data_IF_529003261372
#
_entry.id   IF_529003261372
#
_cell.length_a   1.000
_cell.length_b   1.000
_cell.length_c   1.000
_cell.angle_alpha   90.00
_cell.angle_beta   90.00
_cell.angle_gamma   90.00
#
_symmetry.space_group_name_H-M   'P 1'
#
loop_
_entity.id
_entity.type
_entity.pdbx_description
1 polymer ?
#
# COMPACT_ATOMS: atom_id res chain seq x y z
N UNK A 1 4.96 26.28 -11.73
CA UNK A 1 5.99 25.73 -10.05
C UNK A 1 4.98 25.09 -9.30
N UNK A 2 3.75 25.06 -8.46
CA UNK A 2 3.00 24.67 -7.55
C UNK A 2 2.47 22.96 -7.61
N UNK A 3 2.05 23.24 -9.65
CA UNK A 3 1.44 21.98 -9.98
C UNK A 3 2.59 20.95 -10.28
N UNK A 4 3.80 21.30 -10.39
CA UNK A 4 5.10 20.51 -10.48
C UNK A 4 5.13 19.80 -9.19
N UNK A 5 5.00 20.32 -8.17
CA UNK A 5 5.58 19.62 -6.77
C UNK A 5 4.70 19.18 -6.28
N UNK A 6 3.42 19.59 -6.65
CA UNK A 6 2.15 18.73 -6.35
C UNK A 6 2.62 17.16 -7.13
N UNK A 7 2.13 17.30 -8.32
CA UNK A 7 3.16 16.17 -8.94
C UNK A 7 3.86 15.05 -8.42
N UNK A 8 5.05 15.99 -8.23
CA UNK A 8 6.27 15.07 -7.75
C UNK A 8 5.64 14.80 -6.40
N UNK A 9 5.30 15.33 -5.32
CA UNK A 9 4.59 14.82 -4.00
C UNK A 9 3.74 13.53 -4.64
N UNK A 10 2.77 13.38 -5.38
CA UNK A 10 2.16 12.24 -5.84
C UNK A 10 2.63 11.31 -6.41
N UNK A 11 3.67 11.57 -7.17
CA UNK A 11 4.82 10.10 -7.87
C UNK A 11 5.17 9.75 -6.57
N UNK A 12 5.97 10.33 -5.66
CA UNK A 12 6.49 10.28 -4.42
C UNK A 12 5.81 9.36 -3.38
N UNK A 13 4.36 9.38 -2.82
CA UNK A 13 3.37 9.10 -2.39
C UNK A 13 2.81 7.70 -3.18
N UNK A 14 2.99 7.60 -4.56
CA UNK A 14 2.85 6.36 -5.20
C UNK A 14 4.13 5.23 -5.29
N UNK A 15 4.98 5.55 -5.10
CA UNK A 15 6.46 5.33 -5.29
C UNK A 15 6.27 4.41 -3.89
N UNK A 16 6.13 5.50 -2.73
CA UNK A 16 6.22 4.78 -1.56
C UNK A 16 5.52 3.83 -0.61
N UNK A 17 3.94 4.03 -1.37
CA UNK A 17 3.01 3.15 -1.32
C UNK A 17 3.28 1.43 -1.96
N UNK A 18 4.01 1.64 -3.00
CA UNK A 18 4.53 0.36 -4.03
C UNK A 18 5.30 -0.17 -2.93
N UNK A 19 6.23 -0.34 -2.60
CA UNK A 19 7.70 0.02 -1.49
C UNK A 19 6.57 -1.01 -0.31
N UNK A 20 6.09 -0.45 0.56
CA UNK A 20 5.42 -1.11 1.71
C UNK A 20 4.48 -2.17 1.11
N UNK A 21 3.36 -2.08 -0.05
CA UNK A 21 3.23 -3.35 -0.10
C UNK A 21 3.70 -4.56 -0.67
N UNK A 22 5.09 -4.03 -1.36
CA UNK A 22 6.08 -5.17 -1.34
C UNK A 22 6.61 -5.94 -0.51
N UNK A 23 7.09 -4.89 0.39
CA UNK A 23 7.71 -5.42 1.84
C UNK A 23 6.03 -6.28 2.65
N UNK A 24 5.01 -6.01 2.98
CA UNK A 24 3.97 -6.39 3.28
C UNK A 24 3.81 -7.87 2.46
N UNK A 25 4.17 -7.95 1.22
CA UNK A 25 3.88 -9.14 0.43
C UNK A 25 5.11 -10.19 0.94
N UNK A 26 6.56 -9.38 1.03
CA UNK A 26 7.49 -10.33 1.76
C UNK A 26 7.58 -11.13 2.98
N UNK A 27 6.90 -9.95 4.02
CA UNK A 27 6.76 -10.23 5.53
C UNK A 27 5.40 -11.47 5.30
N UNK A 28 4.55 -11.46 4.66
CA UNK A 28 3.72 -12.25 4.51
C UNK A 28 3.91 -14.17 3.81
N UNK A 29 5.22 -13.73 2.87
CA UNK A 29 5.41 -14.93 2.31
C UNK A 29 6.40 -15.69 3.39
N UNK A 30 6.93 -14.68 4.22
CA UNK A 30 8.01 -15.11 6.11
C UNK A 30 7.18 -15.85 6.79
N UNK A 31 5.97 -15.36 6.81
CA UNK A 31 5.18 -16.04 7.56
C UNK A 31 4.57 -17.43 7.40
N UNK A 32 4.40 -17.21 6.15
CA UNK A 32 4.33 -19.03 5.91
C UNK A 32 4.90 -19.69 5.47
N UNK A 33 6.46 -19.42 5.39
CA UNK A 33 7.59 -20.47 5.65
C UNK A 33 7.79 -20.78 7.19
N UNK A 34 7.62 -20.12 7.92
CA UNK A 34 7.35 -20.12 9.28
C UNK A 34 6.71 -21.40 9.82
N UNK A 35 5.26 -20.66 9.60
CA UNK A 35 4.10 -21.80 9.33
C UNK A 35 4.39 -23.36 9.37
N UNK A 36 4.99 -23.48 7.87
CA UNK A 36 5.22 -24.70 7.62
C UNK A 36 6.23 -25.01 8.30
N UNK A 37 7.61 -24.27 8.69
CA UNK A 37 7.93 -24.57 9.95
C UNK A 37 7.62 -25.23 11.45
N UNK A 38 6.80 -24.39 11.82
CA UNK A 38 6.03 -25.02 13.24
C UNK A 38 5.33 -26.10 12.50
N UNK A 39 4.29 -26.51 11.63
CA UNK A 39 3.99 -27.89 11.42
C UNK A 39 4.86 -28.67 11.38
N UNK A 40 5.86 -28.69 10.59
CA UNK A 40 6.88 -29.72 10.74
C UNK A 40 7.48 -29.94 11.92
N UNK A 41 7.79 -29.22 12.83
CA UNK A 41 8.66 -29.53 14.27
C UNK A 41 7.47 -30.24 15.08
N UNK A 42 5.84 -29.51 14.82
CA UNK A 42 4.68 -30.51 15.41
C UNK A 42 4.85 -31.73 15.63
N UNK A 43 4.98 -31.90 13.83
CA UNK A 43 4.82 -33.65 13.39
C UNK A 43 5.81 -33.98 13.96
N UNK A 44 7.14 -33.54 14.03
CA UNK A 44 8.04 -34.11 14.40
C UNK A 44 8.25 -34.15 16.02
N UNK A 45 7.72 -33.26 16.51
CA UNK A 45 7.39 -33.56 17.97
C UNK A 45 6.28 -34.85 18.54
N UNK A 46 5.41 -34.72 17.62
CA UNK A 46 4.54 -35.97 18.11
C UNK A 46 5.49 -37.37 17.35
N UNK A 47 5.83 -37.46 16.67
CA UNK A 47 6.54 -38.57 16.49
C UNK A 47 7.58 -39.09 17.55
N UNK A 48 8.21 -38.13 17.76
CA UNK A 48 9.33 -38.10 18.71
C UNK A 48 8.65 -38.93 20.20
N UNK A 49 7.59 -38.06 20.22
CA UNK A 49 6.72 -38.39 21.90
C UNK A 49 5.81 -40.27 21.74
N UNK A 50 5.71 -40.57 20.38
CA UNK A 50 5.47 -42.08 20.10
C UNK A 50 6.52 -42.56 20.53
N UNK A 51 7.10 -42.52 20.06
CA UNK A 51 9.07 -43.33 19.43
C UNK A 51 9.30 -43.11 20.98
N UNK A 52 9.37 -42.06 22.04
CA UNK A 52 9.57 -42.79 23.61
C UNK A 52 8.34 -43.42 24.16
N UNK A 53 7.55 -43.94 24.11
CA UNK A 53 6.51 -44.50 24.65
C UNK A 53 6.48 -45.84 24.25
N UNK A 54 7.88 -46.76 23.60
CA UNK A 54 8.26 -47.72 23.27
C UNK A 54 9.57 -48.06 23.56
N UNK A 55 10.47 -47.25 24.34
CA UNK A 55 11.90 -47.37 24.19
C UNK A 55 11.50 -47.58 25.72
N UNK A 56 12.68 -48.36 26.56
CA UNK A 56 12.86 -48.88 27.51
C UNK A 56 13.79 -47.88 28.58
N UNK A 57 14.21 -47.68 29.45
CA UNK A 57 14.89 -46.45 30.33
C UNK A 57 16.25 -47.03 30.23
N UNK A 58 17.05 -45.45 29.74
CA UNK A 58 18.74 -45.78 29.11
C UNK A 58 18.49 -44.56 28.38
N UNK A 59 20.10 -44.47 28.26
CA UNK A 59 20.49 -43.33 27.69
C UNK A 59 20.32 -42.66 26.28
N UNK A 60 19.25 -43.63 25.58
CA UNK A 60 18.63 -43.30 24.83
C UNK A 60 17.51 -42.01 24.44
N UNK A 61 17.09 -42.42 25.37
CA UNK A 61 15.90 -41.72 26.20
C UNK A 61 15.96 -40.89 26.77
N UNK A 62 17.03 -40.17 27.60
CA UNK A 62 17.43 -39.11 27.80
C UNK A 62 17.89 -38.32 26.17
N UNK A 63 18.45 -38.50 25.58
CA UNK A 63 19.08 -37.28 24.46
C UNK A 63 17.44 -37.46 23.46
N UNK A 64 16.80 -38.24 23.34
CA UNK A 64 15.42 -37.92 22.76
C UNK A 64 14.10 -37.08 23.75
N UNK A 65 14.42 -36.76 24.80
CA UNK A 65 14.19 -35.95 25.67
C UNK A 65 14.80 -34.47 25.24
N UNK A 66 15.92 -34.89 25.54
CA UNK A 66 16.66 -33.07 25.43
C UNK A 66 16.46 -32.58 23.82
N UNK A 67 16.44 -33.84 22.79
CA UNK A 67 15.73 -33.21 21.22
C UNK A 67 14.65 -32.49 21.35
N UNK A 68 13.65 -33.27 21.77
CA UNK A 68 12.09 -32.70 21.68
C UNK A 68 11.76 -31.39 22.52
N UNK A 69 12.57 -31.48 23.80
CA UNK A 69 12.21 -30.14 24.43
C UNK A 69 12.80 -28.51 23.61
N UNK A 70 14.43 -28.96 22.87
CA UNK A 70 14.75 -28.00 22.10
C UNK A 70 14.34 -27.72 20.35
N UNK A 71 13.16 -28.96 20.26
CA UNK A 71 11.95 -28.88 19.27
C UNK A 71 11.05 -28.03 19.73
N UNK A 72 10.35 -27.70 20.95
CA UNK A 72 9.04 -27.18 21.88
C UNK A 72 10.10 -25.80 22.11
N UNK A 73 11.31 -25.46 22.63
CA UNK A 73 11.60 -24.16 22.52
C UNK A 73 11.94 -23.88 21.05
N UNK A 74 12.24 -24.13 19.89
CA UNK A 74 12.18 -23.96 18.49
C UNK A 74 10.83 -23.31 18.12
N UNK A 75 9.80 -24.26 18.49
CA UNK A 75 8.13 -24.14 18.15
C UNK A 75 7.76 -22.91 18.62
N UNK A 76 8.26 -22.50 19.98
CA UNK A 76 7.71 -21.10 20.74
C UNK A 76 8.24 -20.13 19.50
N UNK A 77 9.75 -20.37 19.55
CA UNK A 77 10.28 -19.33 19.21
C UNK A 77 9.43 -18.39 17.81
N UNK A 78 9.41 -19.66 16.93
CA UNK A 78 8.59 -19.49 15.35
C UNK A 78 7.39 -18.62 15.88
N UNK A 79 6.28 -19.18 16.54
CA UNK A 79 5.05 -18.84 17.25
C UNK A 79 5.60 -17.05 17.48
N UNK A 80 6.41 -17.49 18.29
CA UNK A 80 6.72 -15.40 18.93
C UNK A 80 7.07 -14.92 17.15
N UNK A 81 7.95 -15.92 16.34
CA UNK A 81 8.69 -14.69 15.11
C UNK A 81 6.92 -14.49 14.44
N UNK A 82 5.98 -15.37 14.49
CA UNK A 82 5.06 -15.24 13.86
C UNK A 82 4.21 -14.19 14.21
N UNK A 83 4.12 -13.43 15.15
CA UNK A 83 2.99 -12.76 15.84
C UNK A 83 3.49 -11.52 15.88
N UNK A 84 5.22 -11.65 15.82
CA UNK A 84 5.74 -10.24 15.35
C UNK A 84 5.58 -9.81 14.18
N UNK A 85 5.86 -10.64 13.26
CA UNK A 85 5.50 -10.17 11.50
C UNK A 85 4.29 -10.23 11.33
N UNK A 86 3.36 -10.56 11.85
CA UNK A 86 1.46 -10.17 11.94
C UNK A 86 1.75 -8.81 11.94
N UNK A 87 2.07 -8.42 13.00
CA UNK A 87 2.05 -6.98 14.15
C UNK A 87 2.87 -6.25 13.08
N UNK A 88 3.64 -6.26 12.26
CA UNK A 88 4.59 -5.59 11.60
C UNK A 88 3.93 -5.41 10.19
N UNK A 89 3.14 -5.93 9.63
CA UNK A 89 2.34 -6.35 8.72
C UNK A 89 1.19 -5.19 8.98
N UNK A 90 0.25 -5.19 10.04
CA UNK A 90 -0.58 -4.49 10.47
C UNK A 90 0.28 -2.86 10.58
N UNK A 91 1.05 -3.07 11.38
CA UNK A 91 1.65 -1.25 11.27
C UNK A 91 2.01 -1.08 9.73
N UNK A 92 2.57 -1.78 8.88
CA UNK A 92 2.50 -1.56 7.77
C UNK A 92 1.20 -1.22 6.43
N UNK A 93 0.35 -1.82 7.04
CA UNK A 93 -0.78 -1.43 6.18
C UNK A 93 -1.72 -0.54 6.95
N UNK A 94 -1.60 -0.06 8.50
CA UNK A 94 -1.43 1.57 8.54
C UNK A 94 -0.91 2.49 8.38
N UNK A 95 0.62 2.77 7.67
CA UNK A 95 1.38 3.05 7.10
C UNK A 95 0.91 3.30 5.86
N UNK A 96 0.70 2.50 5.03
CA UNK A 96 0.62 2.15 3.46
C UNK A 96 -1.23 3.06 3.26
N UNK A 97 -2.17 2.68 4.04
CA UNK A 97 -3.36 3.78 3.89
C UNK A 97 -3.30 5.14 3.93
N UNK A 98 -2.11 5.56 5.15
CA UNK A 98 -1.78 6.85 5.71
C UNK A 98 -1.12 7.84 4.60
N UNK A 99 -0.07 6.65 3.66
CA UNK A 99 0.10 6.84 2.64
C UNK A 99 -0.69 7.73 1.13
N UNK A 100 -1.92 6.45 1.47
CA UNK A 100 -3.41 6.52 0.34
C UNK A 100 -3.87 7.43 0.85
N UNK A 101 -4.00 7.89 1.61
CA UNK A 101 -4.57 9.43 2.14
C UNK A 101 -4.34 10.54 1.99
N UNK A 102 -2.88 10.52 2.00
CA UNK A 102 -2.00 12.12 1.70
C UNK A 102 -2.31 11.77 0.26
N UNK A 103 -1.89 11.03 -0.91
CA UNK A 103 -2.03 10.76 -2.27
C UNK A 103 -3.48 11.43 -2.45
N UNK A 104 -4.47 11.16 -2.28
CA UNK A 104 -5.79 11.18 -2.75
C UNK A 104 -5.74 12.79 -2.08
N UNK A 105 -5.57 13.49 -1.11
CA UNK A 105 -5.79 14.95 -0.81
C UNK A 105 -4.20 15.21 -1.85
N UNK A 106 -3.73 15.19 -2.83
CA UNK A 106 -2.85 15.74 -3.63
C UNK A 106 -3.19 15.42 -4.90
N UNK A 107 -4.19 14.42 -5.08
CA UNK A 107 -4.66 14.13 -6.10
C UNK A 107 -5.95 14.97 -6.54
N UNK A 108 -6.77 15.43 -5.23
CA UNK A 108 -7.88 16.28 -5.39
C UNK A 108 -7.43 17.61 -5.31
N UNK A 109 -6.24 18.83 -5.28
CA UNK A 109 -5.75 20.01 -4.95
C UNK A 109 -5.43 19.68 -6.88
N UNK A 110 -4.74 18.78 -7.27
CA UNK A 110 -3.92 18.45 -9.04
C UNK A 110 -5.08 18.78 -9.87
N UNK A 111 -6.98 18.39 -9.67
CA UNK A 111 -7.85 18.17 -10.10
C UNK A 111 -8.75 19.59 -10.40
N UNK A 112 -8.59 20.52 -8.86
CA UNK A 112 -8.51 21.59 -9.26
C UNK A 112 -7.91 22.79 -9.31
N UNK A 113 -6.41 22.54 -9.53
CA UNK A 113 -5.82 23.65 -10.36
C UNK A 113 -6.37 23.07 -12.08
N UNK A 114 -6.25 21.91 -12.72
CA UNK A 114 -6.70 21.27 -13.86
C UNK A 114 -8.17 22.16 -14.24
N UNK A 115 -8.78 22.27 -13.45
CA UNK A 115 -10.18 22.68 -13.31
C UNK A 115 -10.54 24.09 -14.28
N UNK A 116 -9.69 24.89 -13.23
CA UNK A 116 -9.43 26.38 -12.90
C UNK A 116 -9.13 26.78 -14.42
N UNK A 117 -7.55 25.96 -14.87
CA UNK A 117 -7.12 26.22 -15.86
C UNK A 117 -7.96 25.48 -17.45
N UNK A 118 -8.46 25.09 -16.91
CA UNK A 118 -9.53 24.73 -18.11
C UNK A 118 -10.55 25.70 -18.40
N UNK A 119 -11.03 26.31 -17.30
CA UNK A 119 -12.12 27.45 -17.64
C UNK A 119 -11.43 28.87 -17.66
N UNK A 120 -10.62 28.73 -17.91
CA UNK A 120 -9.21 30.46 -18.31
C UNK A 120 -9.22 30.18 -19.65
N UNK A 121 -8.90 29.04 -20.03
CA UNK A 121 -8.86 28.65 -21.60
C UNK A 121 -10.05 28.49 -22.30
N UNK A 122 -11.26 28.07 -21.74
CA UNK A 122 -12.26 28.13 -22.26
C UNK A 122 -12.73 29.75 -22.47
N UNK A 123 -12.58 30.57 -21.11
CA UNK A 123 -12.98 31.87 -20.94
C UNK A 123 -12.44 32.81 -22.60
N UNK A 124 -10.95 32.71 -22.26
CA UNK A 124 -10.50 33.18 -23.48
C UNK A 124 -10.49 32.65 -24.84
N UNK A 125 -11.17 31.48 -25.02
CA UNK A 125 -11.63 30.89 -26.31
C UNK A 125 -12.46 31.83 -26.95
N UNK A 126 -13.66 31.55 -26.02
CA UNK A 126 -14.93 32.52 -26.19
C UNK A 126 -14.65 34.08 -26.22
N UNK A 127 -13.80 34.82 -25.61
CA UNK A 127 -13.58 36.53 -25.84
C UNK A 127 -12.59 36.52 -27.06
N UNK A 128 -12.16 35.68 -27.79
CA UNK A 128 -11.28 35.28 -29.02
C UNK A 128 -12.78 35.24 -30.42
N UNK A 129 -13.51 34.62 -30.12
CA UNK A 129 -14.94 34.81 -31.10
C UNK A 129 -15.54 35.78 -31.36
N UNK A 130 -15.72 36.91 -29.85
CA UNK A 130 -16.20 37.91 -29.99
C UNK A 130 -15.98 39.07 -30.66
N UNK A 131 -14.76 38.98 -31.30
CA UNK A 131 -14.00 40.44 -32.07
C UNK A 131 -13.58 39.66 -33.54
N UNK A 132 -13.88 40.74 -34.70
CA UNK A 132 -14.76 42.40 -34.81
C UNK A 132 -15.98 42.16 -35.40
N UNK A 133 -16.09 41.21 -36.04
CA UNK A 133 -17.57 41.13 -36.83
C UNK A 133 -18.82 41.36 -36.23
N UNK A 134 -18.65 40.70 -35.08
CA UNK A 134 -19.67 41.40 -34.35
C UNK A 134 -20.09 42.37 -33.94
N UNK A 135 -19.08 43.15 -33.06
CA UNK A 135 -19.03 44.61 -33.18
C UNK A 135 -19.45 45.27 -34.60
N UNK A 136 -18.85 45.15 -35.69
CA UNK A 136 -19.81 45.11 -37.11
C UNK A 136 -20.72 45.62 -37.21
N UNK A 137 -21.32 44.24 -37.17
CA UNK A 137 -22.87 43.93 -36.75
C UNK A 137 -23.81 44.93 -35.84
N UNK A 138 -23.53 45.16 -34.57
CA UNK A 138 -24.04 45.60 -33.70
C UNK A 138 -24.31 47.17 -34.26
N UNK A 139 -23.03 48.21 -34.60
CA UNK A 139 -22.79 49.43 -34.68
C UNK A 139 -24.05 49.50 -36.59
N UNK A 140 -23.87 48.41 -37.40
CA UNK A 140 -24.98 48.43 -38.53
C UNK A 140 -26.85 48.77 -38.01
N UNK A 141 -26.85 47.88 -36.90
CA UNK A 141 -28.26 47.92 -36.45
C UNK A 141 -28.61 49.23 -35.51
N UNK A 142 -27.77 49.89 -34.94
CA UNK A 142 -27.81 51.05 -34.69
C UNK A 142 -28.19 52.48 -36.05
N UNK A 143 -27.64 52.15 -36.81
CA UNK A 143 -27.34 53.25 -37.88
C UNK A 143 -28.58 53.50 -38.80
N UNK A 144 -29.68 52.78 -38.46
CA UNK A 144 -30.74 52.68 -39.53
C UNK A 144 -32.28 53.04 -38.67
N UNK A 145 -31.86 53.99 -37.87
CA UNK A 145 -33.17 54.59 -37.70
C UNK A 145 -33.44 56.22 -37.79
N UNK A 146 -33.31 56.24 -39.26
CA UNK A 146 -33.89 57.55 -39.54
C UNK A 146 -34.45 57.59 -40.93
N UNK A 147 -35.67 58.36 -40.52
CA UNK A 147 -37.02 58.24 -41.60
C UNK A 147 -37.91 57.10 -40.98
#
# INVERSE_FOLDING_TARGET
MEEAELVKERLQAITDKRKIQEEISQKRLKIEEEKLKHQHLKKKALREKWLLDGIGSGKEQEEMKRQNQQDQHQTQVLEQSILRLEKEIQDLEKAELQISTKEEVVLRKLKSIERTTEDIIRSVKVEKEETPGALRMRMAKLGKKVI
#
